data_IF_752039700494
#
_entry.id   IF_752039700494
#
_cell.length_a   1.000
_cell.length_b   1.000
_cell.length_c   1.000
_cell.angle_alpha   90.00
_cell.angle_beta   90.00
_cell.angle_gamma   90.00
#
_symmetry.space_group_name_H-M   'P 1'
#
loop_
_entity.id
_entity.type
_entity.pdbx_description
1 polymer ?
#
# COMPACT_ATOMS: atom_id res chain seq x y z
N UNK A 1 -9.42 -25.55 -65.10
CA UNK A 1 -7.77 -25.92 -64.92
C UNK A 1 -7.38 -25.79 -63.26
N UNK A 2 -7.51 -27.10 -62.36
CA UNK A 2 -6.31 -28.00 -62.63
C UNK A 2 -4.81 -26.98 -61.66
N UNK A 3 -4.57 -27.18 -60.80
CA UNK A 3 -4.30 -28.24 -59.86
C UNK A 3 -3.09 -28.10 -58.64
N UNK A 4 -3.06 -29.02 -57.53
CA UNK A 4 -3.76 -30.58 -57.03
C UNK A 4 -3.73 -29.99 -55.49
N UNK A 5 -3.26 -31.29 -54.67
CA UNK A 5 -3.01 -31.46 -53.44
C UNK A 5 -1.34 -31.88 -52.75
N UNK A 6 -1.02 -31.20 -51.87
CA UNK A 6 -0.16 -31.90 -50.64
C UNK A 6 0.89 -31.86 -50.40
N UNK A 7 1.71 -31.82 -49.63
CA UNK A 7 2.33 -32.64 -48.67
C UNK A 7 2.71 -31.93 -47.18
N UNK A 8 3.31 -33.06 -46.33
CA UNK A 8 3.37 -33.06 -45.16
C UNK A 8 4.65 -32.61 -44.74
N UNK A 9 5.14 -31.83 -43.88
CA UNK A 9 6.22 -31.07 -43.36
C UNK A 9 6.31 -31.24 -41.95
N UNK A 10 7.40 -31.76 -41.24
CA UNK A 10 7.43 -32.10 -39.68
C UNK A 10 7.81 -30.62 -39.14
N UNK A 11 6.99 -30.29 -37.97
CA UNK A 11 7.17 -29.33 -37.09
C UNK A 11 8.08 -30.56 -35.67
N UNK A 12 9.82 -30.53 -35.72
CA UNK A 12 10.35 -30.91 -34.75
C UNK A 12 9.81 -30.47 -33.21
N UNK A 13 9.75 -31.39 -32.12
CA UNK A 13 9.29 -30.93 -31.33
C UNK A 13 10.29 -30.04 -30.32
N UNK A 14 9.47 -28.91 -29.82
CA UNK A 14 9.69 -27.87 -28.64
C UNK A 14 8.79 -29.14 -27.95
N UNK A 15 10.25 -29.08 -26.34
CA UNK A 15 9.52 -29.52 -25.09
C UNK A 15 8.42 -28.74 -24.42
N UNK A 16 7.16 -28.56 -24.91
CA UNK A 16 5.88 -27.72 -23.40
C UNK A 16 6.57 -28.09 -22.16
N UNK A 17 6.79 -27.30 -21.62
CA UNK A 17 7.25 -26.77 -20.08
C UNK A 17 5.89 -27.11 -19.25
N UNK A 18 5.90 -28.13 -18.67
CA UNK A 18 4.66 -28.95 -17.95
C UNK A 18 3.98 -27.87 -17.15
N UNK A 19 2.59 -27.55 -17.07
CA UNK A 19 1.87 -26.76 -16.29
C UNK A 19 2.87 -26.91 -14.77
N UNK A 20 3.51 -26.22 -13.76
CA UNK A 20 3.60 -26.03 -12.28
C UNK A 20 2.54 -26.59 -11.90
N UNK A 21 3.19 -27.91 -11.00
CA UNK A 21 2.20 -28.46 -10.24
C UNK A 21 1.06 -27.69 -9.31
N UNK A 22 0.15 -27.91 -9.50
CA UNK A 22 -1.08 -27.34 -8.44
C UNK A 22 -0.40 -27.98 -7.06
N UNK A 23 -0.66 -27.13 -6.22
CA UNK A 23 -0.23 -27.68 -4.90
C UNK A 23 -1.68 -27.61 -4.39
N UNK A 24 -1.27 -29.78 -3.91
CA UNK A 24 -2.47 -30.47 -3.59
C UNK A 24 -3.31 -29.60 -2.54
N UNK A 25 -4.57 -29.09 -2.75
CA UNK A 25 -5.62 -28.63 -2.32
C UNK A 25 -5.95 -27.39 -1.86
N UNK A 26 -5.48 -26.54 -2.71
CA UNK A 26 -5.25 -25.22 -2.94
C UNK A 26 -5.81 -24.97 -3.96
N UNK A 27 -8.00 -24.03 -4.74
CA UNK A 27 -8.04 -23.90 -5.36
C UNK A 27 -7.80 -22.39 -5.99
N UNK A 28 -7.83 -22.04 -6.93
CA UNK A 28 -7.67 -20.14 -6.99
C UNK A 28 -9.02 -19.84 -6.97
N UNK A 29 -10.17 -20.63 -7.08
CA UNK A 29 -11.43 -19.89 -6.73
C UNK A 29 -11.70 -20.11 -5.32
N UNK A 30 -10.91 -20.39 -4.49
CA UNK A 30 -11.43 -19.73 -2.66
C UNK A 30 -10.83 -18.34 -2.99
N UNK A 31 -10.01 -17.90 -3.66
CA UNK A 31 -9.65 -16.55 -4.19
C UNK A 31 -10.25 -15.30 -4.57
N UNK A 32 -11.17 -15.31 -4.78
CA UNK A 32 -12.66 -14.41 -5.07
C UNK A 32 -12.10 -12.70 -4.61
N UNK A 33 -11.86 -12.72 -3.29
CA UNK A 33 -11.20 -11.14 -3.08
C UNK A 33 -9.76 -11.02 -2.30
N UNK A 34 -9.07 -11.94 -3.36
CA UNK A 34 -7.43 -11.97 -3.08
C UNK A 34 -6.36 -10.43 -3.56
N UNK A 35 -7.28 -10.18 -4.52
CA UNK A 35 -6.61 -8.84 -5.15
C UNK A 35 -7.25 -7.64 -4.41
N UNK A 36 -8.52 -8.00 -3.92
CA UNK A 36 -8.73 -6.77 -2.81
C UNK A 36 -7.66 -6.88 -1.33
N UNK A 37 -7.60 -8.35 -0.95
CA UNK A 37 -6.60 -7.97 -0.09
C UNK A 37 -5.29 -7.78 -0.14
N UNK A 38 -4.60 -7.89 -1.42
CA UNK A 38 -3.28 -7.23 -1.74
C UNK A 38 -3.29 -5.76 -2.03
N UNK A 39 -4.88 -5.08 -1.85
CA UNK A 39 -5.10 -3.69 -2.13
C UNK A 39 -4.88 -3.62 -3.76
N UNK A 40 -4.78 -4.38 -4.39
CA UNK A 40 -4.52 -4.36 -6.32
C UNK A 40 -5.43 -3.96 -6.79
N UNK A 41 -6.73 -3.68 -6.02
CA UNK A 41 -7.71 -3.09 -6.34
C UNK A 41 -8.63 -2.75 -5.04
N UNK A 42 -8.92 -1.20 -5.33
CA UNK A 42 -10.31 -1.19 -3.96
C UNK A 42 -11.31 -0.55 -4.39
N UNK A 43 -12.27 -1.46 -4.62
CA UNK A 43 -13.72 -1.10 -5.24
C UNK A 43 -14.48 -0.16 -4.42
N UNK A 44 -14.34 0.79 -3.61
CA UNK A 44 -15.39 1.86 -3.72
C UNK A 44 -14.67 2.28 -2.14
N UNK A 45 -14.79 3.43 -2.15
CA UNK A 45 -13.71 3.54 -0.38
C UNK A 45 -13.56 5.47 -0.76
N UNK A 46 -13.87 6.27 -0.61
CA UNK A 46 -13.05 7.94 -0.34
C UNK A 46 -13.32 7.67 0.59
N UNK A 47 -12.93 8.88 0.85
CA UNK A 47 -13.21 9.87 2.91
C UNK A 47 -12.66 10.89 2.43
N UNK A 48 -13.28 11.88 2.94
CA UNK A 48 -13.04 13.23 3.27
C UNK A 48 -12.37 13.78 4.39
N UNK A 49 -11.58 14.57 4.21
CA UNK A 49 -11.55 15.52 5.48
C UNK A 49 -10.89 16.44 5.03
N UNK A 50 -11.29 18.29 5.57
CA UNK A 50 -11.03 19.21 5.11
C UNK A 50 -10.96 20.11 6.79
N UNK A 51 -10.19 20.76 6.60
CA UNK A 51 -9.39 22.02 7.80
C UNK A 51 -10.04 23.21 7.00
N UNK A 52 -10.86 24.47 7.61
CA UNK A 52 -10.58 25.80 7.62
C UNK A 52 -10.38 26.47 8.84
N UNK A 53 -9.70 27.84 8.22
CA UNK A 53 -8.94 28.45 9.36
C UNK A 53 -9.88 29.79 9.79
N UNK A 54 -9.92 30.10 10.92
CA UNK A 54 -10.72 30.93 11.59
C UNK A 54 -11.31 31.90 11.17
N UNK A 55 -11.01 32.83 10.43
CA UNK A 55 -11.40 33.88 9.69
C UNK A 55 -12.33 33.27 8.15
N UNK A 56 -12.81 31.97 8.32
CA UNK A 56 -13.64 31.51 8.16
C UNK A 56 -14.67 30.65 8.50
N UNK A 57 -14.71 30.38 9.65
CA UNK A 57 -15.71 30.16 10.67
C UNK A 57 -16.61 30.94 11.35
N UNK A 58 -17.40 30.93 12.23
CA UNK A 58 -18.34 31.87 12.69
C UNK A 58 -17.61 31.72 14.35
N UNK A 59 -16.83 31.31 14.63
CA UNK A 59 -15.96 31.33 15.92
C UNK A 59 -14.76 31.79 16.02
N UNK A 60 -14.56 31.85 14.83
CA UNK A 60 -12.57 32.64 14.85
C UNK A 60 -11.82 31.46 15.13
N UNK A 61 -12.06 30.40 15.07
CA UNK A 61 -11.01 29.32 15.73
C UNK A 61 -11.10 28.43 14.69
N UNK A 62 -9.94 27.50 14.05
CA UNK A 62 -9.64 26.64 13.21
C UNK A 62 -11.09 25.17 13.33
N UNK A 63 -11.56 24.78 12.09
CA UNK A 63 -12.49 23.75 12.37
C UNK A 63 -12.27 22.63 11.36
N UNK A 64 -11.90 21.66 12.28
CA UNK A 64 -11.56 20.20 11.04
C UNK A 64 -12.60 19.66 11.02
N UNK A 65 -13.34 18.58 9.81
CA UNK A 65 -13.95 17.07 10.01
C UNK A 65 -13.76 16.48 9.06
N UNK A 66 -13.73 15.17 9.04
CA UNK A 66 -12.97 14.13 8.59
C UNK A 66 -14.71 12.92 8.65
N UNK A 67 -14.66 12.50 7.32
CA UNK A 67 -15.52 10.61 7.51
C UNK A 67 -14.41 9.89 6.38
N UNK A 68 -14.30 9.18 7.16
CA UNK A 68 -13.53 7.82 6.61
C UNK A 68 -14.49 6.92 5.77
N UNK A 69 -14.43 6.38 4.53
CA UNK A 69 -15.23 5.63 4.10
C UNK A 69 -14.97 4.80 3.75
N UNK A 70 -15.51 3.63 4.61
CA UNK A 70 -15.07 1.74 4.38
C UNK A 70 -16.16 0.88 4.20
N UNK A 71 -16.01 -0.24 3.64
CA UNK A 71 -17.31 -1.11 3.76
C UNK A 71 -18.13 -1.18 4.99
N UNK A 72 -18.89 -1.49 5.20
CA UNK A 72 -19.69 -1.19 6.60
C UNK A 72 -19.66 -2.92 7.11
N UNK A 73 -18.57 -3.17 8.10
CA UNK A 73 -18.72 -4.18 8.71
C UNK A 73 -19.15 -4.38 10.44
N UNK A 74 -19.28 -5.45 10.65
CA UNK A 74 -19.64 -5.82 11.93
C UNK A 74 -18.49 -6.71 12.47
N UNK A 75 -17.70 -6.18 13.70
CA UNK A 75 -18.00 -5.33 14.39
C UNK A 75 -17.34 -3.90 13.73
N UNK A 76 -17.42 -2.93 13.96
CA UNK A 76 -16.97 -1.66 13.05
C UNK A 76 -15.18 -1.52 13.27
N UNK A 77 -14.36 -0.74 12.24
CA UNK A 77 -12.91 -1.04 11.74
C UNK A 77 -12.83 0.52 13.13
N UNK A 78 -13.69 1.37 13.46
CA UNK A 78 -13.28 2.67 14.10
C UNK A 78 -14.23 2.18 15.47
N UNK A 79 -12.83 2.50 16.59
CA UNK A 79 -13.90 2.80 17.89
C UNK A 79 -13.44 3.40 18.35
N UNK A 80 -14.70 4.22 19.15
CA UNK A 80 -14.19 5.69 19.26
C UNK A 80 -13.90 5.48 21.01
N UNK A 81 -12.71 6.58 21.32
CA UNK A 81 -11.71 6.14 22.82
C UNK A 81 -11.54 7.49 22.78
N UNK A 82 -11.34 7.86 24.12
CA UNK A 82 -10.82 8.70 25.15
C UNK A 82 -9.69 8.00 26.17
N UNK A 83 -8.90 8.37 25.72
CA UNK A 83 -7.42 8.47 26.54
C UNK A 83 -6.51 9.43 27.09
N UNK A 84 -6.83 9.40 29.08
CA UNK A 84 -6.04 10.17 29.36
C UNK A 84 -5.44 9.33 30.62
N UNK A 85 -3.96 10.04 30.41
CA UNK A 85 -2.81 9.11 31.39
C UNK A 85 -1.83 9.40 30.66
N UNK A 86 -0.74 8.93 31.12
CA UNK A 86 0.82 8.58 30.73
C UNK A 86 1.27 9.86 29.96
N UNK A 87 0.75 10.95 30.35
CA UNK A 87 1.28 12.15 29.06
C UNK A 87 0.54 12.13 28.42
N UNK A 88 -0.90 12.13 27.54
CA UNK A 88 -1.91 11.81 26.71
C UNK A 88 -3.15 12.57 27.52
N UNK A 89 -4.00 13.47 26.80
CA UNK A 89 -5.39 13.77 26.56
C UNK A 89 -5.75 13.55 25.42
N UNK A 90 -6.58 12.35 25.21
CA UNK A 90 -6.44 12.75 23.46
C UNK A 90 -7.92 11.46 23.47
N UNK A 91 -9.21 12.36 22.42
CA UNK A 91 -9.90 11.30 22.30
C UNK A 91 -10.71 11.69 20.81
N UNK A 92 -10.84 10.97 20.31
CA UNK A 92 -11.66 10.30 18.60
C UNK A 92 -11.52 8.46 18.13
N UNK A 93 -11.15 8.38 17.21
CA UNK A 93 -11.17 7.27 16.50
C UNK A 93 -10.44 6.61 16.72
N UNK A 94 -10.12 5.20 16.79
CA UNK A 94 -9.00 4.01 16.91
C UNK A 94 -9.36 2.93 16.55
N UNK A 95 -8.50 2.01 15.95
CA UNK A 95 -8.59 0.82 15.15
C UNK A 95 -8.27 -0.32 16.67
N UNK A 96 -8.74 -1.86 17.01
CA UNK A 96 -8.20 -2.13 18.04
C UNK A 96 -7.04 -2.96 18.07
N UNK A 97 -6.42 -2.57 18.83
CA UNK A 97 -4.61 -2.77 18.89
C UNK A 97 -4.07 -1.68 18.39
N UNK A 98 -4.29 -0.71 18.46
CA UNK A 98 -3.70 0.64 18.25
C UNK A 98 -3.48 0.88 19.67
N UNK A 99 -2.21 1.46 20.44
CA UNK A 99 -2.19 2.24 21.04
C UNK A 99 -2.50 4.01 21.47
N UNK A 100 -3.23 4.13 20.54
CA UNK A 100 -3.87 5.52 20.75
C UNK A 100 -4.64 5.87 19.70
N UNK A 101 -5.16 7.46 19.64
CA UNK A 101 -5.62 7.77 18.71
C UNK A 101 -5.69 7.96 17.19
N UNK A 102 -6.17 7.86 16.11
CA UNK A 102 -5.92 8.02 15.04
C UNK A 102 -6.45 8.90 14.20
N UNK A 103 -7.42 8.93 14.33
CA UNK A 103 -8.39 10.80 14.03
C UNK A 103 -9.10 10.91 15.19
N UNK A 104 -9.02 12.27 15.47
CA UNK A 104 -9.40 12.96 16.35
C UNK A 104 -8.43 14.44 16.89
N UNK A 105 -8.48 14.54 18.35
CA UNK A 105 -7.82 15.74 19.13
C UNK A 105 -6.89 15.10 20.20
N UNK A 106 -6.09 15.83 20.68
CA UNK A 106 -5.59 16.54 22.04
C UNK A 106 -6.08 17.71 22.60
N UNK A 107 -5.97 18.11 23.31
CA UNK A 107 -5.46 19.83 24.57
C UNK A 107 -5.45 20.72 23.29
N UNK A 108 -4.40 20.56 22.74
CA UNK A 108 -3.61 21.60 21.77
C UNK A 108 -3.96 21.66 19.73
N UNK A 109 -4.37 20.36 19.33
CA UNK A 109 -4.08 20.17 17.86
C UNK A 109 -5.39 19.18 17.55
N UNK A 110 -5.92 19.39 16.18
CA UNK A 110 -6.89 18.33 16.05
C UNK A 110 -6.75 17.38 14.92
N UNK A 111 -6.54 16.33 14.04
CA UNK A 111 -6.15 15.71 12.71
C UNK A 111 -7.24 14.59 12.38
N UNK A 112 -6.95 14.51 10.86
CA UNK A 112 -8.04 13.62 10.52
C UNK A 112 -7.22 13.10 9.27
N UNK A 113 -8.24 11.60 8.91
CA UNK A 113 -7.10 11.18 7.30
C UNK A 113 -7.98 10.49 6.74
N UNK A 114 -7.45 10.88 5.29
CA UNK A 114 -8.07 9.96 3.95
C UNK A 114 -6.66 9.34 3.52
N UNK A 115 -7.40 8.22 2.63
CA UNK A 115 -6.47 7.37 1.77
C UNK A 115 -5.87 8.44 1.16
N UNK A 116 -4.14 8.45 0.94
CA UNK A 116 -3.26 8.93 0.26
C UNK A 116 -2.64 7.79 -1.15
N UNK A 117 -3.41 7.54 -1.96
CA UNK A 117 -3.04 6.63 -3.09
C UNK A 117 -1.70 6.60 -3.31
N UNK A 118 -0.49 7.12 -2.31
CA UNK A 118 0.50 7.02 -2.73
C UNK A 118 0.89 5.30 -3.29
N UNK A 119 1.63 5.71 -4.36
CA UNK A 119 2.21 4.45 -5.49
C UNK A 119 3.37 3.52 -4.52
N UNK A 120 2.91 2.58 -3.98
CA UNK A 120 3.74 2.43 -2.44
C UNK A 120 4.44 0.23 -2.81
N UNK A 121 4.01 -0.42 -3.86
CA UNK A 121 3.91 -1.41 -4.55
C UNK A 121 4.55 -1.61 -5.96
N UNK A 122 5.44 -2.57 -6.28
CA UNK A 122 5.55 -2.88 -7.74
C UNK A 122 4.79 -4.14 -7.94
N UNK A 123 4.38 -4.41 -9.19
CA UNK A 123 4.80 -5.89 -9.57
C UNK A 123 6.02 -6.30 -10.48
N UNK A 124 6.23 -7.82 -10.45
CA UNK A 124 7.92 -8.20 -11.42
C UNK A 124 6.99 -9.25 -11.95
N UNK A 125 7.25 -9.11 -13.11
CA UNK A 125 7.63 -10.41 -14.23
C UNK A 125 8.62 -11.01 -13.87
N UNK A 126 9.01 -12.06 -13.24
CA UNK A 126 9.89 -12.77 -12.82
C UNK A 126 10.26 -14.48 -13.59
N UNK A 127 11.79 -14.55 -14.15
CA UNK A 127 11.86 -15.61 -15.13
C UNK A 127 11.92 -16.98 -14.43
N UNK A 128 11.43 -17.82 -14.36
CA UNK A 128 12.12 -19.05 -13.81
C UNK A 128 13.08 -19.76 -14.19
N UNK A 129 13.84 -20.29 -13.86
CA UNK A 129 14.59 -21.33 -14.55
C UNK A 129 14.15 -22.40 -15.01
N UNK A 130 14.34 -23.24 -16.28
CA UNK A 130 13.96 -23.88 -17.08
C UNK A 130 13.57 -25.64 -16.44
N UNK A 131 14.39 -25.76 -15.67
CA UNK A 131 14.22 -27.06 -14.60
C UNK A 131 13.25 -27.26 -13.86
N UNK A 132 12.80 -26.26 -13.41
CA UNK A 132 11.65 -26.15 -12.53
C UNK A 132 12.23 -26.43 -11.05
N UNK A 133 13.72 -25.86 -10.33
CA UNK A 133 13.98 -24.84 -9.37
C UNK A 133 13.53 -23.65 -9.16
N UNK A 134 13.65 -23.42 -7.94
CA UNK A 134 13.16 -22.19 -7.30
C UNK A 134 14.57 -21.22 -7.49
N UNK A 135 14.88 -21.35 -9.11
CA UNK A 135 15.83 -19.89 -9.06
C UNK A 135 15.25 -18.68 -10.37
N UNK A 136 15.85 -18.11 -10.25
CA UNK A 136 15.02 -16.48 -10.92
C UNK A 136 16.15 -16.12 -11.63
N UNK A 137 15.96 -15.44 -12.84
CA UNK A 137 16.94 -15.14 -13.90
C UNK A 137 16.95 -13.46 -13.41
N UNK A 138 18.08 -13.10 -13.17
CA UNK A 138 18.94 -11.43 -12.80
C UNK A 138 19.88 -11.24 -13.62
N UNK A 139 20.03 -10.32 -14.53
CA UNK A 139 20.88 -10.01 -15.76
C UNK A 139 21.62 -11.45 -16.29
N UNK A 140 20.61 -12.34 -16.57
CA UNK A 140 21.50 -13.31 -17.60
C UNK A 140 21.80 -14.72 -16.65
N UNK A 141 21.74 -14.24 -15.25
CA UNK A 141 22.33 -15.17 -14.01
C UNK A 141 20.97 -15.61 -13.36
N UNK A 142 21.21 -16.78 -12.82
CA UNK A 142 20.25 -17.65 -11.73
C UNK A 142 20.37 -17.52 -10.52
N UNK A 143 19.72 -17.02 -9.47
CA UNK A 143 19.61 -16.62 -8.28
C UNK A 143 18.60 -17.26 -7.83
N UNK A 144 19.06 -18.13 -6.72
CA UNK A 144 18.06 -18.73 -5.67
C UNK A 144 16.92 -17.95 -5.04
N UNK A 145 15.66 -18.45 -5.11
CA UNK A 145 14.59 -17.74 -4.26
C UNK A 145 14.57 -18.16 -2.56
N UNK A 146 14.37 -18.24 -1.88
CA UNK A 146 13.82 -17.97 -0.23
C UNK A 146 12.57 -18.96 -0.32
N UNK A 147 12.93 -20.24 -0.23
CA UNK A 147 11.85 -21.32 -0.12
C UNK A 147 10.72 -21.55 1.29
N UNK A 148 9.92 -20.81 1.63
CA UNK A 148 9.11 -20.84 3.07
C UNK A 148 8.10 -21.79 2.84
N UNK A 149 7.93 -22.68 3.84
CA UNK A 149 6.94 -23.30 4.05
C UNK A 149 6.01 -23.23 4.54
N UNK A 150 5.17 -22.82 4.40
CA UNK A 150 3.17 -22.44 5.55
C UNK A 150 2.71 -23.75 6.16
N UNK A 151 1.98 -23.61 6.96
CA UNK A 151 1.27 -24.78 7.42
C UNK A 151 -0.32 -24.25 7.58
N UNK A 152 -1.01 -23.91 6.82
CA UNK A 152 -2.32 -23.50 7.26
C UNK A 152 -3.16 -24.63 7.61
N UNK A 153 -3.76 -24.39 8.79
CA UNK A 153 -4.86 -25.30 9.68
C UNK A 153 -6.13 -24.33 9.09
N UNK A 154 -6.76 -25.42 8.52
CA UNK A 154 -7.83 -25.15 7.88
C UNK A 154 -9.36 -25.65 8.91
N UNK A 155 -10.09 -25.18 9.50
CA UNK A 155 -11.51 -25.52 10.10
C UNK A 155 -11.92 -26.71 9.67
N UNK A 156 -12.46 -27.66 10.09
CA UNK A 156 -13.27 -28.56 9.95
C UNK A 156 -12.16 -29.94 9.10
N UNK A 157 -10.98 -29.57 8.37
CA UNK A 157 -10.07 -30.33 7.41
C UNK A 157 -9.26 -31.01 9.13
N UNK A 158 -8.62 -32.84 8.07
CA UNK A 158 -8.01 -33.20 9.18
C UNK A 158 -5.96 -32.94 9.20
N UNK A 159 -5.46 -32.21 8.11
CA UNK A 159 -4.46 -32.08 8.10
C UNK A 159 -4.83 -30.53 7.25
N UNK A 160 -3.68 -29.81 7.55
CA UNK A 160 -2.74 -28.60 7.33
C UNK A 160 -2.76 -28.36 5.40
N UNK A 161 -3.59 -26.94 5.49
CA UNK A 161 -2.97 -26.95 4.02
C UNK A 161 -1.71 -26.11 3.82
N UNK A 162 -0.29 -26.92 3.32
CA UNK A 162 0.62 -26.72 3.05
C UNK A 162 0.95 -25.77 1.61
N UNK A 163 1.52 -24.41 2.00
CA UNK A 163 1.84 -23.73 0.75
C UNK A 163 3.51 -23.40 1.02
N UNK A 164 4.07 -23.41 -0.33
CA UNK A 164 5.83 -23.32 -0.25
C UNK A 164 5.54 -21.67 -1.28
N UNK A 165 6.07 -20.60 -0.60
CA UNK A 165 6.01 -19.63 -0.76
C UNK A 165 7.70 -19.24 -1.54
N UNK A 166 7.58 -19.16 -2.48
CA UNK A 166 8.84 -18.17 -3.09
C UNK A 166 9.32 -17.14 -3.06
N UNK A 167 10.25 -16.75 -2.50
CA UNK A 167 10.74 -15.38 -2.21
C UNK A 167 12.25 -14.88 -2.88
N UNK A 168 11.73 -14.34 -3.92
CA UNK A 168 12.83 -13.34 -4.90
C UNK A 168 13.58 -12.29 -4.15
N UNK A 169 14.29 -11.97 -4.98
CA UNK A 169 14.71 -10.15 -4.06
C UNK A 169 13.60 -8.95 -4.31
N UNK A 170 12.72 -9.22 -5.02
CA UNK A 170 11.88 -8.44 -5.41
C UNK A 170 10.60 -9.04 -4.05
N UNK A 171 10.56 -10.04 -3.59
CA UNK A 171 9.30 -10.21 -2.76
C UNK A 171 8.96 -11.35 -3.11
N UNK A 172 7.88 -11.65 -2.59
CA UNK A 172 6.59 -13.40 -2.47
C UNK A 172 6.54 -13.04 -4.13
N UNK A 173 6.28 -14.77 -4.60
CA UNK A 173 5.66 -14.77 -5.76
C UNK A 173 3.81 -15.04 -5.64
N UNK A 174 3.54 -14.14 -5.97
CA UNK A 174 2.18 -14.16 -6.13
C UNK A 174 0.92 -14.60 -6.73
N UNK A 175 1.80 -15.32 -7.82
CA UNK A 175 1.03 -15.77 -8.66
C UNK A 175 0.08 -16.75 -8.51
N UNK A 176 0.26 -17.94 -7.97
CA UNK A 176 -0.82 -18.54 -6.85
C UNK A 176 -2.42 -17.87 -6.82
N UNK A 177 -2.12 -16.71 -6.77
CA UNK A 177 -3.57 -16.00 -6.25
C UNK A 177 -4.10 -14.85 -7.01
N UNK A 178 -3.21 -15.08 -8.44
CA UNK A 178 -3.74 -14.13 -9.35
C UNK A 178 -4.59 -14.67 -10.37
N UNK A 179 -5.89 -14.44 -10.85
CA UNK A 179 -6.92 -14.77 -11.86
C UNK A 179 -5.91 -14.80 -13.45
N UNK A 180 -6.22 -15.90 -14.02
CA UNK A 180 -5.76 -15.89 -15.72
C UNK A 180 -4.09 -15.35 -15.25
N UNK A 181 -3.54 -16.14 -14.43
CA UNK A 181 -1.78 -15.62 -14.87
C UNK A 181 -1.35 -16.90 -14.65
N UNK A 182 -0.03 -17.34 -15.49
CA UNK A 182 0.64 -18.36 -15.36
C UNK A 182 1.79 -17.87 -15.44
N UNK A 183 2.47 -17.17 -15.43
CA UNK A 183 4.01 -16.39 -15.60
C UNK A 183 4.25 -16.22 -13.99
N UNK A 184 5.58 -15.97 -13.44
CA UNK A 184 5.78 -15.70 -11.88
C UNK A 184 5.97 -14.01 -11.76
N UNK A 185 4.84 -13.93 -10.99
CA UNK A 185 4.31 -12.74 -10.77
C UNK A 185 5.13 -12.29 -9.21
N UNK A 186 6.31 -11.68 -8.89
CA UNK A 186 6.67 -11.01 -7.34
C UNK A 186 5.61 -9.82 -7.24
N UNK A 187 5.75 -9.42 -6.07
CA UNK A 187 5.00 -8.30 -5.23
C UNK A 187 6.37 -7.80 -4.48
N UNK A 188 6.79 -6.48 -4.70
CA UNK A 188 7.61 -5.66 -3.82
C UNK A 188 6.89 -4.63 -3.08
N UNK A 189 6.56 -4.52 -1.41
CA UNK A 189 6.31 -3.16 -1.06
C UNK A 189 6.82 -2.99 -0.12
N UNK A 190 6.87 -1.59 0.06
CA UNK A 190 6.76 -0.60 0.72
C UNK A 190 6.99 -0.73 2.38
N UNK A 191 6.38 -1.60 2.56
CA UNK A 191 4.88 -2.21 3.57
C UNK A 191 6.44 -3.34 4.37
N UNK A 192 7.03 -4.23 3.52
CA UNK A 192 7.97 -5.01 3.80
C UNK A 192 9.15 -4.24 4.67
N UNK A 193 9.58 -3.38 4.45
CA UNK A 193 10.68 -2.23 4.81
C UNK A 193 10.21 -2.21 6.61
N UNK A 194 11.29 -2.72 7.61
CA UNK A 194 10.95 -1.97 9.23
C UNK A 194 10.51 -0.69 9.07
N UNK A 195 9.39 -0.73 10.16
CA UNK A 195 8.14 0.82 10.18
C UNK A 195 7.74 0.85 11.45
N UNK A 196 7.61 2.11 11.95
CA UNK A 196 7.81 2.32 13.17
C UNK A 196 6.33 3.33 13.31
N UNK A 197 4.88 2.55 12.68
CA UNK A 197 3.92 3.28 12.96
C UNK A 197 3.31 3.66 14.41
N UNK A 198 3.73 2.35 15.12
CA UNK A 198 2.82 2.56 16.88
C UNK A 198 3.85 3.88 17.76
N UNK A 199 5.03 4.23 16.73
CA UNK A 199 6.19 5.19 18.07
C UNK A 199 4.65 6.67 16.94
N UNK A 200 4.89 6.39 15.77
CA UNK A 200 4.35 7.78 14.86
C UNK A 200 2.62 8.26 15.90
N UNK A 201 1.81 7.36 16.02
CA UNK A 201 0.86 7.29 17.02
C UNK A 201 1.06 7.71 18.56
N UNK A 202 1.81 7.59 18.65
CA UNK A 202 1.86 7.47 20.23
C UNK A 202 2.74 9.43 20.11
N UNK A 203 3.63 9.37 19.31
CA UNK A 203 4.05 11.04 19.13
C UNK A 203 2.64 11.87 18.64
N UNK A 204 2.00 11.78 17.48
CA UNK A 204 1.00 12.02 17.25
C UNK A 204 -0.04 12.88 18.22
N UNK A 205 -0.96 11.59 18.89
CA UNK A 205 -1.06 11.87 20.81
C UNK A 205 -0.65 12.73 21.27
N UNK A 206 0.87 13.24 21.55
CA UNK A 206 0.88 14.19 22.13
C UNK A 206 1.14 15.46 21.75
N UNK A 207 1.73 15.31 19.87
CA UNK A 207 1.94 16.46 19.96
C UNK A 207 1.03 17.70 19.72
N UNK A 208 1.79 18.92 19.93
CA UNK A 208 0.80 20.17 20.63
C UNK A 208 0.98 21.60 19.22
N UNK A 209 1.78 21.03 18.61
CA UNK A 209 1.70 22.15 17.07
C UNK A 209 2.48 21.36 15.76
N UNK A 210 2.15 22.04 14.89
CA UNK A 210 2.39 21.78 13.30
C UNK A 210 3.95 20.80 13.62
N UNK A 211 4.60 21.72 14.08
CA UNK A 211 6.18 20.91 14.17
C UNK A 211 6.55 19.54 14.43
N UNK A 212 5.62 19.55 15.53
CA UNK A 212 5.55 18.31 16.72
C UNK A 212 5.15 17.35 15.99
N UNK A 213 3.53 17.50 15.13
CA UNK A 213 2.62 16.92 14.30
C UNK A 213 3.42 16.66 13.36
N UNK A 214 4.31 17.28 12.15
CA UNK A 214 4.41 16.77 10.82
C UNK A 214 6.14 15.82 11.39
N UNK A 215 6.66 16.42 12.54
CA UNK A 215 8.00 15.27 12.85
C UNK A 215 7.38 14.12 13.88
N UNK A 216 5.99 13.99 13.64
CA UNK A 216 5.63 12.87 14.47
C UNK A 216 5.23 11.82 13.21
N UNK A 217 4.88 12.57 11.92
CA UNK A 217 4.04 12.10 11.04
C UNK A 217 5.83 11.36 10.00
N UNK A 218 6.88 11.54 10.23
CA UNK A 218 7.78 11.06 9.36
C UNK A 218 8.17 9.80 9.93
N UNK A 219 7.22 9.28 11.15
CA UNK A 219 7.64 7.47 11.17
C UNK A 219 6.52 6.95 10.85
N UNK A 220 5.58 7.83 9.99
CA UNK A 220 4.50 6.80 9.47
C UNK A 220 4.87 6.67 8.00
N UNK A 221 4.97 5.06 8.14
CA UNK A 221 5.35 4.41 6.72
C UNK A 221 4.49 3.46 6.65
N UNK A 222 4.17 3.24 6.70
CA UNK A 222 2.91 2.11 5.71
C UNK A 222 1.31 2.88 5.62
N UNK A 223 1.54 2.30 4.38
CA UNK A 223 0.48 2.85 3.09
C UNK A 223 0.64 4.56 3.12
N UNK A 224 -0.05 5.20 2.15
CA UNK A 224 -0.10 6.74 2.01
C UNK A 224 -1.46 7.00 2.85
N UNK A 225 -1.28 8.17 3.21
CA UNK A 225 -2.42 8.59 4.48
C UNK A 225 -2.09 10.55 3.98
N UNK A 226 -3.12 10.71 3.60
CA UNK A 226 -3.35 12.47 3.63
C UNK A 226 -3.36 12.89 5.06
N UNK A 227 -2.41 13.81 6.41
CA UNK A 227 -3.21 14.04 7.83
C UNK A 227 -3.85 16.17 7.45
N UNK A 228 -4.96 15.87 7.54
CA UNK A 228 -5.17 17.02 7.85
C UNK A 228 -5.41 17.76 9.02
N UNK A 229 -5.01 18.65 9.17
CA UNK A 229 -4.30 19.18 10.83
C UNK A 229 -5.27 20.83 10.83
N UNK A 230 -5.66 20.80 12.10
CA UNK A 230 -5.84 22.05 12.94
C UNK A 230 -5.40 22.19 14.33
N UNK A 231 -5.35 23.53 14.69
CA UNK A 231 -5.27 23.73 15.86
C UNK A 231 -5.54 25.06 16.82
N UNK A 232 -5.38 25.04 18.14
CA UNK A 232 -5.77 26.81 18.86
C UNK A 232 -4.97 27.64 18.35
N UNK A 233 -3.92 27.48 18.13
CA UNK A 233 -3.10 28.65 17.64
C UNK A 233 -3.66 29.63 16.21
N UNK A 234 -4.75 28.97 15.56
CA UNK A 234 -5.62 29.40 14.29
C UNK A 234 -4.35 28.59 13.02
N UNK A 235 -3.46 27.21 12.59
CA UNK A 235 -2.82 26.98 11.88
C UNK A 235 -3.62 26.13 11.48
N UNK A 236 -4.47 25.81 10.32
CA UNK A 236 -4.44 24.19 9.39
C UNK A 236 -3.64 23.97 8.54
N UNK A 237 -3.18 22.75 8.52
CA UNK A 237 -2.73 22.29 7.28
C UNK A 237 -2.91 20.66 6.92
N UNK A 238 -2.02 20.27 5.84
CA UNK A 238 -2.29 18.91 5.28
C UNK A 238 -0.86 18.52 5.32
N UNK A 239 -0.49 17.43 5.22
CA UNK A 239 1.10 16.24 5.50
C UNK A 239 0.48 14.98 4.84
N UNK A 240 1.22 15.01 3.21
CA UNK A 240 1.12 13.47 3.04
C UNK A 240 2.62 12.64 3.95
N UNK A 241 2.00 11.58 4.54
CA UNK A 241 2.67 10.46 5.18
C UNK A 241 2.86 9.42 4.56
N UNK A 242 3.54 8.41 4.23
CA UNK A 242 3.84 6.82 3.91
C UNK A 242 5.55 6.79 2.97
N UNK A 243 4.83 6.20 2.21
CA UNK A 243 6.74 5.34 1.51
C UNK A 243 6.18 5.52 0.08
N UNK A 244 7.43 6.10 -0.68
CA UNK A 244 7.54 5.57 -2.09
C UNK A 244 8.56 5.16 -2.86
N UNK A 245 8.29 4.41 -3.43
CA UNK A 245 9.95 3.69 -3.93
C UNK A 245 10.29 4.93 -5.34
N UNK A 246 12.43 4.77 -5.10
CA UNK A 246 12.44 5.32 -5.94
C UNK A 246 12.68 5.16 -7.19
N UNK A 247 12.13 5.21 -8.41
CA UNK A 247 12.30 4.23 -9.48
C UNK A 247 13.02 4.44 -10.73
N UNK A 248 14.22 3.78 -10.68
CA UNK A 248 15.20 4.51 -12.28
C UNK A 248 14.21 4.22 -13.67
N UNK A 249 13.67 3.01 -13.52
CA UNK A 249 12.88 2.56 -14.45
C UNK A 249 11.33 2.38 -14.36
N UNK A 250 10.62 1.96 -15.49
CA UNK A 250 9.43 1.87 -15.35
C UNK A 250 8.51 3.14 -14.76
N UNK A 251 6.86 2.69 -14.01
CA UNK A 251 6.00 3.87 -14.32
C UNK A 251 4.91 3.69 -13.01
N UNK A 252 5.05 2.50 -12.34
CA UNK A 252 3.88 1.86 -11.69
C UNK A 252 3.04 1.33 -12.20
N UNK A 253 2.01 1.58 -13.37
CA UNK A 253 1.37 1.17 -13.86
C UNK A 253 1.28 -0.75 -14.65
N UNK A 254 1.91 -1.41 -14.91
CA UNK A 254 2.35 -2.88 -14.92
C UNK A 254 3.34 -3.35 -14.57
N UNK A 255 3.12 -4.69 -14.57
CA UNK A 255 4.04 -5.72 -13.82
C UNK A 255 5.55 -4.92 -14.71
N UNK A 256 6.98 -4.66 -14.17
CA UNK A 256 8.07 -4.48 -14.52
C UNK A 256 8.91 -5.73 -14.43
N UNK A 257 9.98 -6.03 -15.49
CA UNK A 257 10.74 -6.90 -15.93
C UNK A 257 11.64 -7.00 -14.72
N UNK A 258 11.46 -8.54 -14.18
CA UNK A 258 12.61 -8.35 -12.83
C UNK A 258 13.62 -9.74 -13.51
N UNK A 259 13.61 -9.71 -14.20
CA UNK A 259 15.20 -9.96 -14.86
C UNK A 259 16.36 -9.17 -14.81
N UNK A 260 15.77 -7.58 -15.14
CA UNK A 260 16.59 -6.79 -15.44
C UNK A 260 16.81 -5.64 -14.16
N UNK A 261 18.07 -5.63 -14.20
CA UNK A 261 18.34 -4.75 -12.71
C UNK A 261 18.06 -3.51 -12.79
N UNK A 262 17.96 -2.70 -14.30
CA UNK A 262 16.93 -1.39 -13.90
C UNK A 262 15.77 -1.32 -13.58
N UNK A 263 14.96 -2.17 -13.49
CA UNK A 263 13.94 -1.84 -12.76
C UNK A 263 13.76 -1.93 -11.26
N UNK A 264 14.72 -2.27 -10.63
CA UNK A 264 15.14 -2.35 -9.02
C UNK A 264 14.69 -1.02 -8.79
N UNK A 265 14.26 -0.47 -7.19
CA UNK A 265 13.87 0.49 -6.73
C UNK A 265 15.47 0.68 -6.13
N UNK A 266 15.70 1.94 -7.07
CA UNK A 266 16.89 3.02 -6.20
C UNK A 266 16.98 3.18 -4.62
N UNK A 267 15.86 2.78 -3.97
CA UNK A 267 15.96 3.08 -2.71
C UNK A 267 14.42 3.22 -2.39
N UNK A 268 14.11 4.75 -1.30
CA UNK A 268 12.64 5.14 -1.58
C UNK A 268 13.25 6.43 -1.29
N UNK A 269 12.07 7.42 -2.14
CA UNK A 269 11.95 8.84 -1.96
C UNK A 269 11.76 9.60 -0.87
N UNK A 270 13.02 10.36 -0.13
CA UNK A 270 13.04 10.98 1.12
C UNK A 270 11.86 11.84 1.39
N UNK A 271 11.30 11.73 2.83
CA UNK A 271 10.02 12.20 3.28
C UNK A 271 10.01 13.58 2.99
N UNK A 272 11.01 14.62 3.24
CA UNK A 272 11.17 16.24 2.14
C UNK A 272 10.27 15.91 0.83
N UNK A 273 10.20 15.25 0.06
CA UNK A 273 9.39 15.02 -1.26
C UNK A 273 7.76 15.26 -0.95
N UNK A 274 7.54 14.45 -0.36
CA UNK A 274 5.95 14.31 0.58
C UNK A 274 5.72 15.86 0.54
N UNK A 275 4.19 15.93 0.14
CA UNK A 275 3.58 17.06 0.11
C UNK A 275 3.31 17.49 1.64
N UNK A 276 3.67 18.65 2.06
CA UNK A 276 3.18 19.41 2.77
C UNK A 276 2.60 21.23 2.84
N UNK A 277 1.30 21.17 3.64
CA UNK A 277 0.96 22.65 3.14
C UNK A 277 0.39 23.38 4.86
N UNK A 278 1.18 24.36 4.94
CA UNK A 278 0.59 24.73 6.63
C UNK A 278 -0.14 26.39 6.21
N UNK A 279 -0.95 26.49 6.56
CA UNK A 279 -1.48 28.40 6.44
C UNK A 279 -1.66 28.53 5.36
N UNK A 280 -1.97 27.84 3.80
CA UNK A 280 -2.39 28.05 2.30
C UNK A 280 -3.18 29.45 2.68
N UNK A 281 -2.96 30.71 1.41
CA UNK A 281 -3.31 31.88 1.24
C UNK A 281 -4.99 31.61 1.17
N UNK A 282 -5.38 30.29 0.71
CA UNK A 282 -7.03 29.91 0.12
C UNK A 282 -7.65 29.80 2.05
N UNK A 283 -7.12 30.21 2.83
CA UNK A 283 -7.70 29.63 4.10
C UNK A 283 -8.51 28.03 4.45
N UNK A 284 -8.14 27.56 3.64
CA UNK A 284 -9.25 25.69 3.51
C UNK A 284 -7.49 24.77 2.64
N UNK A 285 -7.67 23.67 3.47
CA UNK A 285 -7.34 22.30 3.01
C UNK A 285 -8.48 21.57 3.11
N UNK A 286 -8.52 20.56 2.17
CA UNK A 286 -9.17 19.82 1.55
C UNK A 286 -8.93 18.73 1.06
N UNK A 287 -9.04 17.35 1.50
CA UNK A 287 -8.59 16.15 0.66
C UNK A 287 -9.64 15.24 0.66
N UNK A 288 -9.69 14.51 -0.44
CA UNK A 288 -10.73 13.38 -0.93
C UNK A 288 -10.10 12.16 -1.97
N UNK A 289 -9.44 11.81 -1.42
CA UNK A 289 -8.59 10.91 -1.98
C UNK A 289 -8.15 11.39 -3.60
N UNK A 290 -8.10 12.78 -4.19
CA UNK A 290 -7.68 12.82 -4.91
C UNK A 290 -6.09 13.03 -5.15
N UNK A 291 -5.81 13.01 -6.30
CA UNK A 291 -4.54 13.18 -6.93
C UNK A 291 -3.36 13.53 -5.21
N UNK A 292 -2.15 12.68 -4.83
CA UNK A 292 -1.41 12.99 -4.11
C UNK A 292 -0.45 14.72 -5.10
N UNK A 293 -0.29 15.07 -4.04
CA UNK A 293 0.41 16.82 -5.06
C UNK A 293 0.19 17.06 -5.90
N UNK A 294 1.24 18.04 -5.95
CA UNK A 294 0.46 18.66 -7.90
C UNK A 294 1.53 18.71 -9.04
N UNK A 295 0.24 19.05 -9.81
CA UNK A 295 1.33 18.78 -11.15
C UNK A 295 3.07 19.09 -11.58
N UNK A 296 4.09 18.21 -11.43
CA UNK A 296 5.20 18.34 -11.40
C UNK A 296 6.00 18.17 -10.25
N UNK A 297 5.42 18.25 -9.01
CA UNK A 297 5.93 16.88 -8.29
C UNK A 297 6.18 15.64 -8.72
N UNK A 298 7.26 14.99 -8.39
CA UNK A 298 7.76 13.77 -8.52
C UNK A 298 6.65 12.20 -9.09
N UNK A 299 6.56 11.19 -9.74
CA UNK A 299 5.78 10.22 -9.50
C UNK A 299 5.55 9.83 -7.84
N UNK A 300 4.69 10.35 -7.19
CA UNK A 300 4.04 10.09 -6.06
C UNK A 300 2.71 9.04 -6.25
N UNK A 301 2.18 9.27 -7.64
CA UNK A 301 1.02 8.22 -8.13
C UNK A 301 0.79 7.98 -9.18
N UNK A 302 0.05 7.14 -10.06
CA UNK A 302 -0.72 6.99 -11.52
C UNK A 302 -2.04 6.89 -11.22
N UNK A 303 -2.44 6.49 -9.59
CA UNK A 303 -3.74 6.31 -9.43
C UNK A 303 -4.59 6.52 -8.66
N UNK A 304 -6.09 7.46 -8.43
CA UNK A 304 -6.25 7.82 -7.58
C UNK A 304 -8.35 8.01 -8.31
N UNK A 305 -8.91 7.90 -7.42
CA UNK A 305 -10.74 8.04 -7.57
C UNK A 305 -10.85 9.09 -8.67
#
# INVERSE_FOLDING_TARGET
MTHARGAAGRRGGGAAAGPAAESPGFDRSDFVDAEALLGLAVPGGASNAWAVAGQRTATGLPLLANDPHLPPQCPPIWYEAHLAGGGMNVAGATTPGAPGVIIGHNDQIAWGVTVCFLDTQDLYAERRHPDGSPCYEVDGRWEPASVLREEIRVRGRRDPVVVEVHVTRHGPIITPILLDETEPIALQSTADAPSHPLRCVLRLNRARDWSEFDAALADWTIGGLNFAYADRGGTIGLRVAGRVPDRAAGCGVAPSPGWDSRYDWAGLLPDSVLPRIADPPSGRVITANNRPGSPGDGLLSREWP
#
